data_IF_950590698632
#
_entry.id   IF_950590698632
#
_cell.length_a   1.000
_cell.length_b   1.000
_cell.length_c   1.000
_cell.angle_alpha   90.00
_cell.angle_beta   90.00
_cell.angle_gamma   90.00
#
_symmetry.space_group_name_H-M   'P 1'
#
loop_
_entity.id
_entity.type
_entity.pdbx_description
1 polymer ?
#
# COMPACT_ATOMS: atom_id res chain seq x y z
N UNK A 1 -6.45 -35.23 -30.90
CA UNK A 1 -6.84 -34.75 -32.04
C UNK A 1 -7.00 -33.11 -32.06
N UNK A 2 -6.60 -32.53 -32.84
CA UNK A 2 -7.07 -31.16 -32.64
C UNK A 2 -8.41 -30.86 -32.87
N UNK A 3 -8.67 -30.21 -32.19
CA UNK A 3 -10.39 -29.81 -32.44
C UNK A 3 -10.82 -28.37 -32.48
N UNK A 4 -11.59 -28.56 -33.26
CA UNK A 4 -12.09 -26.92 -33.92
C UNK A 4 -12.61 -26.08 -32.80
N UNK A 5 -12.00 -24.75 -32.85
CA UNK A 5 -12.29 -24.38 -31.47
C UNK A 5 -13.64 -22.62 -31.84
N UNK A 6 -13.44 -22.14 -30.76
CA UNK A 6 -14.25 -20.20 -30.62
C UNK A 6 -12.94 -19.93 -30.15
N UNK A 7 -12.42 -18.88 -30.53
CA UNK A 7 -11.58 -18.57 -29.68
C UNK A 7 -11.90 -17.07 -29.37
N UNK A 8 -12.74 -16.18 -29.64
CA UNK A 8 -13.46 -14.83 -29.25
C UNK A 8 -15.03 -15.04 -29.91
N UNK A 9 -15.03 -13.74 -28.80
CA UNK A 9 -16.75 -13.43 -29.09
C UNK A 9 -16.16 -11.78 -28.54
N UNK A 10 -17.21 -11.04 -29.25
CA UNK A 10 -17.27 -9.61 -29.32
C UNK A 10 -18.53 -9.34 -29.44
N UNK A 11 -19.24 -8.82 -28.01
CA UNK A 11 -20.67 -8.09 -28.06
C UNK A 11 -20.71 -6.75 -28.77
N UNK A 12 -21.97 -6.47 -29.75
CA UNK A 12 -22.72 -7.19 -29.59
C UNK A 12 -23.23 -8.24 -30.59
N UNK A 13 -21.64 -8.73 -31.67
CA UNK A 13 -22.60 -9.21 -32.67
C UNK A 13 -21.34 -10.11 -33.58
N UNK A 14 -20.25 -10.35 -33.01
CA UNK A 14 -18.89 -10.63 -33.45
C UNK A 14 -18.60 -12.13 -32.95
N UNK A 15 -18.29 -13.29 -33.65
CA UNK A 15 -17.94 -14.53 -33.37
C UNK A 15 -16.87 -14.81 -34.44
N UNK A 16 -15.57 -15.04 -33.56
CA UNK A 16 -14.33 -15.68 -34.11
C UNK A 16 -13.85 -16.92 -33.95
N UNK A 17 -13.08 -17.60 -34.61
CA UNK A 17 -12.91 -19.18 -34.54
C UNK A 17 -11.91 -19.56 -35.45
N UNK A 18 -11.98 -20.86 -35.31
CA UNK A 18 -11.11 -22.03 -36.48
C UNK A 18 -11.56 -23.33 -36.19
N UNK A 19 -11.35 -23.77 -37.30
CA UNK A 19 -11.61 -25.08 -38.26
C UNK A 19 -9.97 -26.02 -38.48
N UNK A 20 -10.26 -27.22 -37.80
CA UNK A 20 -9.18 -28.15 -37.80
C UNK A 20 -9.30 -28.84 -39.24
N UNK A 21 -9.18 -28.34 -40.23
CA UNK A 21 -9.46 -29.14 -41.63
C UNK A 21 -8.46 -28.49 -42.59
N UNK A 22 -8.37 -29.54 -43.71
CA UNK A 22 -7.13 -29.54 -45.07
C UNK A 22 -7.22 -28.76 -45.96
N UNK A 23 -7.85 -27.75 -45.71
CA UNK A 23 -8.17 -26.32 -46.78
C UNK A 23 -9.15 -25.98 -47.59
N UNK A 24 -10.52 -26.62 -47.13
CA UNK A 24 -11.60 -26.52 -48.16
C UNK A 24 -12.36 -25.54 -47.64
N UNK A 25 -13.89 -24.65 -48.46
CA UNK A 25 -14.26 -23.74 -47.86
C UNK A 25 -15.21 -24.65 -47.01
N UNK A 26 -15.60 -23.88 -45.80
CA UNK A 26 -16.72 -24.86 -45.17
C UNK A 26 -17.45 -23.96 -44.71
N UNK A 27 -18.50 -23.65 -44.61
CA UNK A 27 -20.29 -23.76 -44.22
C UNK A 27 -19.94 -23.35 -42.76
N UNK A 28 -19.99 -21.87 -42.09
CA UNK A 28 -20.47 -21.51 -40.52
C UNK A 28 -21.76 -21.03 -40.13
N UNK A 29 -22.26 -21.58 -39.47
CA UNK A 29 -23.59 -21.34 -39.06
C UNK A 29 -23.64 -20.96 -37.30
N UNK A 30 -23.52 -19.79 -37.22
CA UNK A 30 -23.89 -19.02 -35.39
C UNK A 30 -25.49 -19.27 -35.39
N UNK A 31 -26.13 -20.13 -34.01
CA UNK A 31 -27.22 -20.04 -33.62
C UNK A 31 -27.23 -19.46 -32.08
N UNK A 32 -28.74 -18.46 -31.99
CA UNK A 32 -29.18 -18.32 -30.87
C UNK A 32 -30.61 -18.62 -30.29
N UNK A 33 -30.42 -19.47 -29.72
CA UNK A 33 -31.72 -19.94 -28.57
C UNK A 33 -32.37 -21.20 -29.95
N UNK A 34 -31.59 -21.96 -30.62
CA UNK A 34 -32.05 -22.63 -32.35
C UNK A 34 -32.02 -22.09 -33.69
N UNK A 35 -32.16 -20.46 -33.35
CA UNK A 35 -32.39 -19.94 -34.54
C UNK A 35 -31.13 -19.35 -35.45
N UNK A 36 -31.01 -19.26 -36.35
CA UNK A 36 -29.42 -19.04 -37.18
C UNK A 36 -30.06 -17.47 -37.50
N UNK A 37 -28.45 -17.04 -36.60
CA UNK A 37 -28.38 -15.63 -36.26
C UNK A 37 -26.73 -15.09 -37.22
N UNK A 38 -25.72 -15.89 -37.88
CA UNK A 38 -24.97 -15.62 -38.53
C UNK A 38 -25.00 -16.82 -39.15
N UNK A 39 -24.59 -16.57 -40.78
CA UNK A 39 -23.91 -17.36 -41.83
C UNK A 39 -22.38 -16.92 -42.42
N UNK A 40 -21.33 -17.45 -42.58
CA UNK A 40 -20.22 -17.14 -43.17
C UNK A 40 -19.35 -18.51 -43.66
N UNK A 41 -18.28 -18.19 -43.98
CA UNK A 41 -16.99 -19.24 -44.31
C UNK A 41 -15.90 -18.56 -43.89
N UNK A 42 -14.74 -19.99 -43.81
CA UNK A 42 -13.97 -20.01 -43.41
C UNK A 42 -13.23 -18.47 -44.08
N UNK A 43 -13.14 -17.39 -43.82
CA UNK A 43 -12.80 -16.17 -44.40
C UNK A 43 -11.56 -15.48 -43.82
N UNK A 44 -10.88 -15.93 -43.34
CA UNK A 44 -9.51 -15.55 -42.71
C UNK A 44 -8.66 -16.66 -42.71
N UNK A 45 -7.12 -16.03 -43.33
CA UNK A 45 -6.10 -16.70 -42.87
C UNK A 45 -5.31 -16.57 -41.74
N UNK A 46 -4.72 -17.75 -40.74
CA UNK A 46 -4.32 -17.76 -39.68
C UNK A 46 -2.59 -18.27 -40.18
N UNK A 47 -1.59 -17.95 -40.21
CA UNK A 47 -0.01 -18.23 -40.49
C UNK A 47 0.31 -18.57 -38.76
N UNK A 48 -0.08 -18.53 -37.84
CA UNK A 48 0.39 -19.28 -36.88
C UNK A 48 -0.49 -20.63 -36.43
N UNK A 49 -2.12 -20.65 -37.33
CA UNK A 49 -1.93 -21.63 -37.13
C UNK A 49 -1.69 -22.75 -38.22
N UNK A 50 -1.35 -22.39 -39.70
CA UNK A 50 -0.89 -23.22 -40.49
C UNK A 50 0.93 -23.54 -39.72
N UNK A 51 1.64 -22.98 -39.18
CA UNK A 51 2.97 -23.05 -38.89
C UNK A 51 2.66 -24.13 -37.55
N UNK A 52 1.78 -24.22 -37.30
CA UNK A 52 0.97 -25.29 -36.09
C UNK A 52 0.60 -26.97 -36.93
N UNK A 53 0.40 -26.79 -38.12
CA UNK A 53 -0.15 -27.86 -38.89
C UNK A 53 -1.55 -28.27 -38.30
N UNK A 54 -2.17 -26.69 -38.27
CA UNK A 54 -3.79 -26.90 -37.93
C UNK A 54 -4.80 -26.91 -38.84
N UNK A 55 -4.20 -26.37 -40.02
CA UNK A 55 -4.94 -25.86 -41.26
C UNK A 55 -5.22 -24.30 -41.53
N UNK A 56 -5.64 -23.62 -42.76
CA UNK A 56 -5.87 -22.42 -42.36
C UNK A 56 -7.15 -21.99 -42.75
N UNK A 57 -8.04 -22.37 -41.93
CA UNK A 57 -9.95 -22.42 -41.75
C UNK A 57 -10.41 -21.48 -40.55
N UNK A 58 -9.83 -20.43 -40.58
CA UNK A 58 -10.27 -19.38 -39.74
C UNK A 58 -11.44 -18.41 -40.03
N UNK A 59 -11.92 -18.12 -39.35
CA UNK A 59 -13.45 -17.54 -39.66
C UNK A 59 -13.57 -15.63 -38.33
N UNK A 60 -14.53 -14.93 -39.09
CA UNK A 60 -14.96 -13.68 -37.85
C UNK A 60 -16.38 -13.74 -38.86
N UNK A 61 -17.26 -14.27 -38.16
CA UNK A 61 -18.90 -13.78 -38.51
C UNK A 61 -19.28 -12.38 -37.67
N UNK A 62 -20.07 -11.58 -38.40
CA UNK A 62 -21.02 -10.60 -37.88
C UNK A 62 -22.07 -11.32 -37.92
N UNK A 63 -23.09 -11.21 -36.73
CA UNK A 63 -24.67 -11.87 -36.54
C UNK A 63 -25.61 -10.84 -36.53
N UNK A 64 -26.75 -11.38 -37.71
CA UNK A 64 -27.72 -10.78 -38.08
C UNK A 64 -28.01 -10.05 -36.56
N UNK A 65 -28.41 -10.66 -35.71
CA UNK A 65 -29.01 -10.24 -34.38
C UNK A 65 -28.22 -9.95 -33.26
N UNK A 66 -27.83 -9.51 -32.05
CA UNK A 66 -26.87 -9.14 -30.99
C UNK A 66 -26.75 -10.42 -30.01
N UNK A 67 -25.99 -10.58 -29.42
CA UNK A 67 -26.16 -11.40 -28.38
C UNK A 67 -25.49 -10.92 -27.10
N UNK A 68 -25.06 -11.50 -26.12
CA UNK A 68 -24.49 -11.02 -24.79
C UNK A 68 -23.54 -11.93 -24.10
N UNK A 69 -22.73 -11.67 -23.71
CA UNK A 69 -22.22 -12.64 -23.01
C UNK A 69 -22.75 -13.54 -21.89
N UNK A 70 -23.95 -13.16 -21.47
CA UNK A 70 -24.89 -14.08 -20.74
C UNK A 70 -25.45 -14.58 -21.80
N UNK A 71 -25.64 -14.66 -22.86
CA UNK A 71 -26.21 -15.99 -24.16
C UNK A 71 -24.89 -17.05 -24.65
N UNK A 72 -23.81 -16.45 -24.13
CA UNK A 72 -22.76 -17.17 -24.28
C UNK A 72 -22.57 -18.57 -23.83
N UNK A 73 -22.98 -17.89 -22.05
CA UNK A 73 -22.57 -18.46 -20.63
C UNK A 73 -23.81 -19.73 -20.75
N UNK A 74 -24.68 -18.92 -21.03
CA UNK A 74 -26.21 -19.93 -20.75
C UNK A 74 -26.04 -21.02 -22.17
N UNK A 75 -25.41 -21.33 -22.47
CA UNK A 75 -25.05 -22.00 -23.83
C UNK A 75 -26.55 -21.82 -24.77
N UNK A 76 -27.06 -20.49 -25.34
CA UNK A 76 -27.81 -20.04 -26.07
C UNK A 76 -27.34 -19.59 -27.50
N UNK A 77 -26.07 -19.77 -27.31
CA UNK A 77 -25.15 -19.28 -28.39
C UNK A 77 -24.27 -20.55 -28.85
N UNK A 78 -24.56 -21.15 -30.14
CA UNK A 78 -23.77 -22.30 -30.43
C UNK A 78 -23.43 -21.85 -31.85
N UNK A 79 -22.52 -22.49 -32.46
CA UNK A 79 -21.56 -22.29 -33.62
C UNK A 79 -21.32 -23.75 -33.73
N UNK A 80 -22.00 -23.78 -35.58
CA UNK A 80 -21.24 -25.30 -36.24
C UNK A 80 -20.80 -24.93 -37.81
N UNK A 81 -19.78 -25.62 -38.00
CA UNK A 81 -19.81 -25.78 -39.68
C UNK A 81 -20.02 -27.38 -40.15
N UNK A 82 -20.12 -27.06 -41.72
CA UNK A 82 -20.69 -28.44 -41.95
C UNK A 82 -19.93 -28.57 -42.73
N UNK A 83 -19.38 -29.86 -43.05
CA UNK A 83 -18.28 -30.46 -43.97
C UNK A 83 -19.06 -31.95 -44.54
N UNK A 84 -18.82 -31.96 -45.61
CA UNK A 84 -19.12 -33.40 -46.27
C UNK A 84 -20.40 -33.67 -45.91
N UNK A 85 -21.88 -32.41 -45.71
CA UNK A 85 -23.20 -33.13 -45.28
C UNK A 85 -23.50 -33.38 -43.76
N UNK A 86 -22.23 -32.98 -43.38
CA UNK A 86 -22.42 -33.13 -41.97
C UNK A 86 -22.13 -32.34 -41.13
N UNK A 87 -22.63 -32.17 -40.06
CA UNK A 87 -22.93 -30.35 -39.19
C UNK A 87 -22.50 -30.60 -37.94
N UNK A 88 -21.35 -30.42 -38.02
CA UNK A 88 -20.52 -30.64 -36.52
C UNK A 88 -20.59 -29.30 -35.52
N UNK A 89 -20.30 -29.79 -34.48
CA UNK A 89 -20.85 -28.09 -33.29
C UNK A 89 -19.27 -27.73 -33.10
N UNK A 90 -18.87 -26.72 -32.71
CA UNK A 90 -17.70 -25.96 -32.67
C UNK A 90 -17.64 -25.48 -30.92
N UNK A 91 -16.49 -26.00 -30.18
CA UNK A 91 -16.04 -25.99 -28.87
C UNK A 91 -16.00 -24.72 -28.66
N UNK A 92 -16.20 -23.75 -27.39
CA UNK A 92 -15.57 -22.94 -26.63
C UNK A 92 -14.49 -22.97 -26.15
N UNK A 93 -13.70 -22.20 -26.60
CA UNK A 93 -12.03 -22.45 -25.71
C UNK A 93 -12.22 -22.32 -24.42
N UNK A 94 -11.87 -22.85 -23.28
CA UNK A 94 -11.48 -23.09 -22.12
C UNK A 94 -11.39 -21.88 -21.19
N UNK A 95 -10.31 -20.93 -21.97
CA UNK A 95 -10.23 -19.55 -21.34
C UNK A 95 -10.64 -18.27 -22.18
N UNK A 96 -11.62 -18.89 -23.38
CA UNK A 96 -12.80 -17.98 -23.78
C UNK A 96 -14.10 -17.53 -22.50
N UNK A 97 -14.27 -18.79 -22.23
CA UNK A 97 -15.55 -19.06 -21.57
C UNK A 97 -15.00 -18.32 -20.11
N UNK A 98 -13.63 -18.51 -19.45
CA UNK A 98 -12.99 -17.91 -18.28
C UNK A 98 -13.18 -16.23 -18.70
N UNK A 99 -12.74 -15.34 -19.26
CA UNK A 99 -12.40 -14.48 -19.85
C UNK A 99 -13.87 -13.81 -20.10
N UNK A 100 -15.48 -14.33 -20.84
CA UNK A 100 -16.69 -14.02 -20.28
C UNK A 100 -17.19 -13.99 -18.68
N UNK A 101 -16.81 -15.19 -18.21
CA UNK A 101 -16.88 -14.54 -16.89
C UNK A 101 -16.30 -13.71 -16.11
N UNK A 102 -15.37 -13.30 -16.67
CA UNK A 102 -14.47 -12.57 -15.82
C UNK A 102 -15.80 -10.81 -16.03
N UNK A 103 -15.63 -10.73 -17.76
CA UNK A 103 -16.30 -9.53 -18.35
C UNK A 103 -17.86 -9.50 -17.44
N UNK A 104 -18.58 -10.25 -17.86
CA UNK A 104 -19.60 -10.31 -16.65
C UNK A 104 -19.66 -10.34 -15.59
N UNK A 105 -18.79 -10.69 -14.52
CA UNK A 105 -18.83 -10.42 -13.18
C UNK A 105 -17.80 -8.60 -13.01
N UNK A 106 -17.07 -8.20 -14.34
CA UNK A 106 -17.44 -6.66 -14.18
C UNK A 106 -18.14 -5.76 -14.38
N UNK A 107 -19.10 -6.52 -14.81
CA UNK A 107 -20.34 -5.58 -15.40
C UNK A 107 -21.48 -5.84 -13.67
N UNK A 108 -21.50 -7.03 -12.95
CA UNK A 108 -21.90 -7.30 -11.94
C UNK A 108 -21.20 -6.29 -10.67
N UNK A 109 -20.40 -5.91 -10.87
CA UNK A 109 -19.16 -4.98 -9.75
C UNK A 109 -19.65 -4.01 -10.26
N UNK A 110 -19.58 -3.47 -11.33
CA UNK A 110 -19.81 -2.33 -11.26
C UNK A 110 -21.66 -2.03 -10.73
N UNK A 111 -22.59 -2.58 -10.73
CA UNK A 111 -23.67 -2.74 -10.02
C UNK A 111 -24.03 -2.61 -8.71
N UNK A 112 -23.37 -3.72 -8.18
CA UNK A 112 -22.98 -4.06 -6.64
C UNK A 112 -22.36 -2.37 -5.91
N UNK A 113 -21.31 -2.01 -6.75
CA UNK A 113 -20.53 -0.25 -6.25
C UNK A 113 -21.58 0.82 -6.45
N UNK A 114 -23.08 0.93 -7.34
CA UNK A 114 -23.81 1.27 -7.35
C UNK A 114 -25.22 1.21 -6.42
N UNK A 115 -24.84 0.45 -5.68
CA UNK A 115 -26.25 -0.05 -4.69
C UNK A 115 -25.74 1.12 -3.12
N UNK A 116 -26.91 1.15 -2.70
CA UNK A 116 -27.00 1.86 -1.64
C UNK A 116 -26.57 0.46 -0.51
N UNK A 117 -26.52 0.83 0.76
CA UNK A 117 -26.15 -0.12 1.86
C UNK A 117 -27.38 -0.98 2.33
N UNK A 118 -28.49 -0.07 2.36
CA UNK A 118 -29.83 -1.02 2.61
C UNK A 118 -30.19 -2.03 1.17
N UNK A 119 -30.02 -1.26 -0.23
CA UNK A 119 -30.14 -2.38 -1.17
C UNK A 119 -29.21 -3.54 -1.17
N UNK A 120 -28.04 -3.57 -0.72
CA UNK A 120 -27.26 -4.18 -0.36
C UNK A 120 -27.27 -5.39 0.52
N UNK A 121 -28.31 -4.69 1.36
CA UNK A 121 -28.66 -5.72 3.00
C UNK A 121 -29.83 -6.44 2.22
N UNK A 122 -30.96 -6.02 1.22
CA UNK A 122 -32.37 -6.29 0.88
C UNK A 122 -31.57 -7.42 -0.24
N UNK A 123 -30.48 -7.10 -0.73
CA UNK A 123 -30.16 -8.09 -1.93
C UNK A 123 -29.52 -9.56 -1.38
N UNK A 124 -28.55 -9.46 -0.29
CA UNK A 124 -27.72 -10.53 0.22
C UNK A 124 -28.98 -10.99 1.18
N UNK A 125 -29.72 -10.29 1.73
CA UNK A 125 -30.74 -11.17 2.76
C UNK A 125 -31.56 -12.14 1.99
N UNK A 126 -32.01 -11.96 0.44
CA UNK A 126 -32.75 -12.28 -0.47
C UNK A 126 -32.15 -13.64 -1.49
N UNK A 127 -31.05 -13.42 -1.63
CA UNK A 127 -30.16 -14.36 -2.23
C UNK A 127 -29.96 -15.63 -1.21
N UNK A 128 -29.87 -15.25 0.38
CA UNK A 128 -29.16 -16.42 1.25
C UNK A 128 -30.56 -17.23 0.96
N UNK A 129 -31.57 -17.15 0.61
CA UNK A 129 -32.73 -18.12 0.39
C UNK A 129 -32.51 -18.96 -1.10
N UNK A 130 -31.87 -18.45 -1.74
CA UNK A 130 -31.21 -19.34 -2.73
C UNK A 130 -30.29 -20.18 -3.23
N UNK A 131 -29.20 -20.15 -2.08
CA UNK A 131 -27.85 -20.38 -2.78
C UNK A 131 -27.30 -21.23 -1.75
N UNK A 132 -26.41 -21.75 -2.02
CA UNK A 132 -25.75 -22.97 -0.85
C UNK A 132 -25.03 -22.08 -0.25
N UNK A 133 -24.79 -22.47 1.10
CA UNK A 133 -24.38 -21.13 1.85
C UNK A 133 -22.16 -21.15 1.63
N UNK A 134 -21.66 -22.05 1.47
CA UNK A 134 -20.21 -21.93 0.83
C UNK A 134 -20.31 -21.13 -0.21
N UNK A 135 -21.53 -21.18 -1.21
CA UNK A 135 -21.23 -20.20 -2.52
C UNK A 135 -21.95 -18.70 -1.49
N UNK A 136 -22.72 -18.12 -0.74
CA UNK A 136 -23.59 -17.22 -0.32
C UNK A 136 -22.23 -16.90 0.92
N UNK A 137 -21.57 -16.96 1.24
CA UNK A 137 -20.16 -16.71 2.18
C UNK A 137 -19.30 -16.26 1.36
N UNK A 138 -18.80 -16.77 -0.30
CA UNK A 138 -18.09 -16.66 -1.24
C UNK A 138 -18.40 -15.05 -1.70
N UNK A 139 -19.37 -15.14 -2.03
CA UNK A 139 -19.78 -13.67 -3.01
C UNK A 139 -20.30 -12.70 -1.65
N UNK A 140 -20.64 -13.25 -0.31
CA UNK A 140 -20.44 -11.82 0.81
C UNK A 140 -18.89 -11.29 0.72
N UNK A 141 -17.73 -12.20 0.93
CA UNK A 141 -17.03 -11.58 0.95
C UNK A 141 -16.11 -11.22 0.12
N UNK A 142 -16.97 -11.45 -1.48
CA UNK A 142 -16.53 -10.54 -2.34
C UNK A 142 -17.31 -9.19 -2.46
N UNK A 143 -18.21 -9.16 -2.47
CA UNK A 143 -19.10 -7.70 -1.74
C UNK A 143 -18.50 -6.75 -0.77
N UNK A 144 -18.42 -7.20 0.37
CA UNK A 144 -17.94 -6.88 1.43
C UNK A 144 -16.05 -6.39 0.91
N UNK A 145 -15.66 -6.92 -0.08
CA UNK A 145 -14.19 -6.82 -0.24
C UNK A 145 -14.57 -5.36 -1.30
N UNK A 146 -15.43 -5.73 -1.98
CA UNK A 146 -15.69 -4.09 -2.89
C UNK A 146 -16.26 -2.76 -2.22
N UNK A 147 -17.24 -3.33 -1.05
CA UNK A 147 -18.01 -1.70 -0.33
C UNK A 147 -17.47 -1.34 0.93
N UNK A 148 -16.11 -1.54 1.32
CA UNK A 148 -15.52 -0.86 1.63
C UNK A 148 -16.11 0.14 2.93
N UNK A 149 -17.02 -0.60 4.10
CA UNK A 149 -17.57 -0.21 4.93
C UNK A 149 -18.97 0.29 5.24
N UNK A 150 -19.54 -0.44 4.33
CA UNK A 150 -20.87 -0.36 3.53
C UNK A 150 -22.17 -0.93 4.63
N UNK A 151 -21.51 -2.25 5.14
CA UNK A 151 -22.10 -2.97 5.87
C UNK A 151 -21.70 -3.18 7.52
N UNK A 152 -22.53 -2.28 8.55
CA UNK A 152 -21.96 -1.68 9.96
C UNK A 152 -22.53 -3.52 10.67
N UNK A 153 -21.21 -3.91 10.47
CA UNK A 153 -20.89 -5.23 11.41
C UNK A 153 -21.12 -4.72 13.10
N UNK A 154 -21.76 -5.63 13.86
CA UNK A 154 -22.32 -5.06 15.04
C UNK A 154 -20.47 -4.68 15.75
N UNK A 155 -20.54 -3.61 16.38
CA UNK A 155 -19.86 -3.17 16.86
C UNK A 155 -19.82 -3.48 18.67
N UNK A 156 -19.22 -4.58 19.21
CA UNK A 156 -19.05 -4.70 20.44
C UNK A 156 -18.36 -3.34 21.64
N UNK A 157 -18.87 -3.00 22.16
CA UNK A 157 -18.57 -2.08 23.23
C UNK A 157 -17.00 -2.38 23.53
N UNK A 158 -16.98 -3.50 24.21
CA UNK A 158 -15.75 -3.80 25.68
C UNK A 158 -14.97 -4.84 23.49
N UNK A 159 -13.87 -3.78 23.01
CA UNK A 159 -12.86 -4.57 21.99
C UNK A 159 -12.04 -5.45 22.46
N UNK A 160 -11.62 -4.94 23.78
CA UNK A 160 -10.67 -5.54 24.71
C UNK A 160 -11.63 -7.23 24.94
N UNK A 161 -12.53 -7.56 25.32
CA UNK A 161 -13.07 -8.85 25.71
C UNK A 161 -13.61 -9.69 23.86
N UNK A 162 -13.49 -8.86 22.92
CA UNK A 162 -14.01 -8.97 22.00
C UNK A 162 -13.47 -9.28 20.87
N UNK A 163 -11.63 -9.87 21.18
CA UNK A 163 -10.75 -9.66 19.91
C UNK A 163 -10.45 -11.66 20.26
N UNK A 164 -10.17 -11.68 18.90
CA UNK A 164 -9.59 -13.42 18.60
C UNK A 164 -8.66 -13.56 18.13
N UNK A 165 -7.38 -14.45 18.43
CA UNK A 165 -6.21 -14.34 18.03
C UNK A 165 -6.98 -15.79 16.63
N UNK A 166 -6.11 -15.50 15.37
CA UNK A 166 -5.98 -16.67 14.52
C UNK A 166 -4.76 -16.39 13.95
N UNK A 167 -4.40 -17.28 12.99
CA UNK A 167 -2.75 -17.65 12.84
C UNK A 167 -3.01 -17.56 10.87
N UNK A 168 -2.14 -16.61 10.36
CA UNK A 168 -2.10 -16.47 9.21
C UNK A 168 -0.34 -17.01 8.73
N UNK A 169 -0.67 -17.55 7.24
CA UNK A 169 0.46 -18.39 7.23
C UNK A 169 1.45 -17.37 6.59
N UNK A 170 2.53 -17.72 7.13
CA UNK A 170 3.91 -16.52 6.79
C UNK A 170 3.78 -16.46 4.87
N UNK A 171 4.15 -15.29 4.56
CA UNK A 171 4.44 -15.38 3.11
C UNK A 171 2.90 -15.35 2.35
N UNK A 172 1.88 -14.88 3.05
CA UNK A 172 0.62 -14.12 2.60
C UNK A 172 0.65 -12.93 2.26
N UNK A 173 0.56 -12.23 1.31
CA UNK A 173 0.41 -11.11 0.73
C UNK A 173 -1.11 -10.75 0.14
N UNK A 174 -1.11 -9.20 0.76
CA UNK A 174 -2.31 -8.58 0.86
C UNK A 174 -3.20 -8.72 -1.31
N UNK A 175 -4.50 -8.46 -1.21
CA UNK A 175 -5.19 -8.12 -2.12
C UNK A 175 -4.17 -7.39 -3.29
N UNK A 176 -4.11 -6.16 -2.61
CA UNK A 176 -3.26 -5.20 -3.71
C UNK A 176 -1.92 -5.28 -3.93
N UNK A 177 -1.43 -6.27 -3.38
CA UNK A 177 -0.06 -6.67 -3.35
C UNK A 177 1.22 -6.20 -2.80
N UNK A 178 0.67 -4.98 -1.68
CA UNK A 178 1.41 -3.52 -1.37
C UNK A 178 1.63 -4.23 0.30
N UNK A 179 1.51 -5.02 0.97
CA UNK A 179 1.66 -5.96 2.01
C UNK A 179 1.96 -7.53 1.90
N UNK A 180 3.14 -7.89 3.36
CA UNK A 180 3.28 -9.28 3.18
C UNK A 180 3.40 -9.45 5.03
N UNK A 181 2.54 -11.10 5.18
CA UNK A 181 2.63 -11.37 6.43
C UNK A 181 4.12 -11.90 6.87
N UNK A 182 4.96 -11.36 7.71
CA UNK A 182 6.25 -11.98 8.33
C UNK A 182 5.93 -12.88 9.71
N UNK A 183 6.83 -13.23 10.09
CA UNK A 183 6.57 -14.02 11.55
C UNK A 183 5.83 -13.23 12.41
N UNK A 184 6.10 -13.77 13.36
CA UNK A 184 5.62 -13.60 14.65
C UNK A 184 4.10 -12.46 14.39
N UNK A 185 3.21 -12.44 13.25
CA UNK A 185 2.23 -11.63 13.10
C UNK A 185 2.80 -10.46 12.48
N UNK A 186 4.05 -10.32 12.39
CA UNK A 186 4.19 -9.23 11.81
C UNK A 186 3.74 -8.52 10.48
N UNK A 187 3.12 -7.75 9.80
CA UNK A 187 3.15 -7.12 8.45
C UNK A 187 3.89 -6.11 8.07
N UNK A 188 4.66 -6.28 6.94
CA UNK A 188 5.20 -5.85 6.10
C UNK A 188 4.48 -4.95 4.92
N UNK A 189 4.90 -3.44 5.12
CA UNK A 189 4.87 -2.91 3.44
C UNK A 189 6.22 -3.20 2.21
N UNK A 190 5.91 -4.46 1.43
CA UNK A 190 7.02 -4.58 0.58
C UNK A 190 7.16 -4.17 -0.78
N UNK A 191 5.75 -3.58 -1.16
CA UNK A 191 5.81 -2.96 -2.39
C UNK A 191 4.81 -1.52 -2.26
N UNK A 192 4.14 -1.02 -3.45
CA UNK A 192 3.27 0.33 -3.94
C UNK A 192 4.10 1.34 -4.00
N UNK A 193 3.51 2.52 -4.04
CA UNK A 193 4.14 3.82 -4.86
C UNK A 193 5.81 3.90 -4.67
N UNK A 194 6.37 3.03 -3.34
CA UNK A 194 7.85 3.21 -3.46
C UNK A 194 8.35 2.24 -3.27
N UNK A 195 7.48 1.12 -4.08
CA UNK A 195 8.43 -0.05 -3.96
C UNK A 195 9.22 -0.49 -2.98
N UNK A 196 8.86 -0.51 -1.90
CA UNK A 196 10.04 -0.67 -0.81
C UNK A 196 10.95 -1.14 -0.61
N UNK A 197 10.26 -2.96 -1.01
CA UNK A 197 11.48 -4.03 -1.67
C UNK A 197 13.09 -3.87 -2.61
N UNK A 198 12.55 -3.30 -3.37
CA UNK A 198 13.30 -2.53 -4.69
C UNK A 198 14.95 -1.90 -3.88
N UNK A 199 14.74 -0.93 -2.69
CA UNK A 199 15.53 -0.27 -2.25
C UNK A 199 16.65 -1.06 -1.56
N UNK A 200 16.70 -2.23 -1.43
CA UNK A 200 17.21 -3.27 -0.93
C UNK A 200 18.06 -4.04 -2.07
N UNK A 201 17.80 -4.18 -3.00
CA UNK A 201 18.06 -5.37 -4.18
C UNK A 201 19.28 -3.78 -5.27
N UNK A 202 19.80 -2.73 -4.62
CA UNK A 202 21.19 -1.74 -5.39
C UNK A 202 22.17 -2.50 -4.48
N UNK A 203 23.42 -2.56 -5.66
CA UNK A 203 24.46 -2.58 -5.00
C UNK A 203 25.33 -1.62 -3.97
N UNK A 204 25.93 -2.46 -2.42
CA UNK A 204 26.77 -1.35 -1.65
C UNK A 204 27.91 -1.27 -3.00
N UNK A 205 27.78 0.33 -2.65
CA UNK A 205 29.32 0.85 -3.18
C UNK A 205 29.43 1.01 -4.72
N UNK A 206 27.66 0.77 -4.86
CA UNK A 206 27.42 1.38 -6.71
C UNK A 206 27.54 2.66 -7.04
N UNK A 207 28.05 3.37 -8.72
CA UNK A 207 27.80 4.31 -8.39
C UNK A 207 26.64 5.15 -8.52
N UNK A 208 25.32 4.41 -8.57
CA UNK A 208 24.36 4.99 -8.39
C UNK A 208 23.69 5.46 -6.55
N UNK A 209 24.65 4.42 -5.85
CA UNK A 209 24.25 4.29 -3.98
C UNK A 209 25.45 5.39 -3.96
N UNK A 210 26.56 5.59 -4.36
CA UNK A 210 27.16 6.96 -3.89
C UNK A 210 26.91 8.10 -4.64
N UNK A 211 26.46 8.42 -5.89
CA UNK A 211 25.57 9.73 -6.08
C UNK A 211 24.71 9.99 -5.43
N UNK A 212 23.70 8.92 -4.96
CA UNK A 212 22.57 9.24 -4.56
C UNK A 212 22.86 9.89 -2.91
N UNK A 213 23.75 9.13 -2.26
CA UNK A 213 24.24 9.53 -0.82
C UNK A 213 24.81 11.06 -1.02
N UNK A 214 25.72 10.90 -2.33
CA UNK A 214 26.09 12.66 -2.26
C UNK A 214 25.41 13.64 -2.21
N UNK A 215 24.38 13.58 -2.92
CA UNK A 215 23.15 14.60 -3.49
C UNK A 215 22.86 14.43 -1.83
N UNK A 216 22.30 13.62 -0.85
CA UNK A 216 22.02 14.02 0.38
C UNK A 216 22.95 14.56 1.72
N UNK A 217 24.34 14.62 1.27
CA UNK A 217 25.35 15.19 1.72
C UNK A 217 25.50 16.46 1.38
N UNK A 218 24.95 16.99 0.34
CA UNK A 218 25.09 18.22 -0.13
C UNK A 218 23.81 18.74 0.60
N UNK A 219 22.80 18.34 0.64
CA UNK A 219 21.52 18.47 0.90
C UNK A 219 21.66 19.20 2.90
N UNK A 220 21.96 18.24 3.47
CA UNK A 220 22.94 18.68 4.70
C UNK A 220 23.71 19.62 5.29
N UNK A 221 24.69 19.36 4.59
CA UNK A 221 24.99 20.87 4.19
C UNK A 221 24.81 21.93 4.01
N UNK A 222 23.21 21.96 2.92
CA UNK A 222 22.94 23.24 2.54
C UNK A 222 21.79 23.71 3.53
N UNK A 223 20.97 22.63 4.46
CA UNK A 223 20.61 23.13 5.38
C UNK A 223 21.17 23.14 6.47
N UNK A 224 22.52 22.59 7.02
CA UNK A 224 23.22 23.04 8.29
C UNK A 224 23.05 24.37 7.79
N UNK A 225 23.75 24.85 7.05
CA UNK A 225 24.68 26.05 6.62
C UNK A 225 23.50 27.17 6.50
N UNK A 226 22.32 27.35 5.85
CA UNK A 226 21.38 27.93 6.50
C UNK A 226 20.71 28.32 7.10
N UNK A 227 20.39 26.83 8.13
CA UNK A 227 19.83 27.25 9.28
C UNK A 227 21.16 28.24 10.34
N UNK A 228 22.23 27.29 10.37
CA UNK A 228 23.46 28.45 10.76
C UNK A 228 23.45 30.38 10.86
N UNK A 229 23.20 30.01 9.70
CA UNK A 229 23.11 32.00 9.30
C UNK A 229 22.37 32.72 9.62
N UNK A 230 20.71 31.69 10.16
CA UNK A 230 19.80 32.49 11.06
C UNK A 230 19.95 32.08 12.38
N UNK A 231 21.25 31.92 12.70
CA UNK A 231 21.38 31.31 14.59
C UNK A 231 20.74 30.31 15.37
N UNK A 232 19.97 28.95 14.34
CA UNK A 232 19.32 27.97 14.15
C UNK A 232 20.16 26.85 14.84
N UNK A 233 19.88 26.05 15.21
CA UNK A 233 20.91 24.53 14.98
C UNK A 233 19.93 23.60 14.29
N UNK A 234 20.41 22.80 13.14
CA UNK A 234 19.82 21.98 12.03
C UNK A 234 20.34 20.70 12.79
N UNK A 235 19.21 19.72 12.37
CA UNK A 235 19.28 17.91 13.09
C UNK A 235 18.47 17.73 11.79
N UNK A 236 19.45 16.68 11.00
CA UNK A 236 18.45 15.56 10.46
C UNK A 236 18.26 14.70 11.20
N UNK A 237 17.13 13.34 11.18
CA UNK A 237 16.61 12.36 11.01
C UNK A 237 16.13 11.35 10.50
N UNK A 238 16.94 10.54 10.38
CA UNK A 238 16.91 9.15 9.27
C UNK A 238 16.24 8.09 9.61
N UNK A 239 14.71 7.51 9.89
CA UNK A 239 14.27 6.75 10.40
C UNK A 239 14.10 5.37 9.65
N UNK A 240 15.09 3.86 9.73
CA UNK A 240 15.25 3.17 9.17
C UNK A 240 13.73 2.60 8.70
N UNK A 241 13.44 1.76 7.72
CA UNK A 241 12.20 0.90 7.47
C UNK A 241 12.14 -0.18 8.42
N UNK A 242 11.00 -0.79 8.65
CA UNK A 242 10.90 -2.02 9.12
C UNK A 242 11.12 -2.80 8.99
N UNK A 243 11.33 -3.31 7.69
CA UNK A 243 12.25 -4.45 6.80
C UNK A 243 13.40 -4.40 7.33
N UNK A 244 14.41 -2.99 7.26
CA UNK A 244 15.50 -2.96 7.42
C UNK A 244 15.74 -3.31 9.34
N UNK A 245 14.93 -3.46 10.06
CA UNK A 245 14.79 -3.30 11.69
C UNK A 245 14.53 -4.87 12.35
N UNK A 246 13.44 -5.73 11.27
CA UNK A 246 12.53 -6.50 11.67
C UNK A 246 13.06 -7.36 10.63
N UNK A 247 14.25 -7.68 10.32
CA UNK A 247 14.90 -8.56 8.97
C UNK A 247 14.59 -9.70 9.09
N UNK A 248 14.57 -10.40 10.70
CA UNK A 248 14.63 -11.88 11.02
C UNK A 248 12.99 -12.30 10.93
N UNK A 249 11.84 -10.89 10.93
CA UNK A 249 10.81 -11.52 10.81
C UNK A 249 10.27 -11.80 9.35
N UNK A 250 11.02 -11.16 8.38
CA UNK A 250 10.43 -11.39 7.04
C UNK A 250 11.43 -12.33 6.32
N UNK A 251 11.53 -13.05 5.77
CA UNK A 251 11.99 -13.74 4.97
C UNK A 251 11.77 -13.23 3.21
N UNK A 252 13.17 -13.74 2.59
CA UNK A 252 13.27 -12.39 1.06
C UNK A 252 14.07 -11.54 1.12
N UNK A 253 14.53 -10.76 2.46
CA UNK A 253 15.12 -9.47 2.12
C UNK A 253 16.63 -9.72 1.47
N UNK A 254 16.87 -8.81 0.88
CA UNK A 254 18.97 -8.95 0.28
C UNK A 254 19.79 -8.25 1.36
N UNK A 255 20.14 -7.28 1.01
CA UNK A 255 21.14 -6.14 1.65
C UNK A 255 20.22 -5.87 3.53
N UNK A 256 20.68 -5.33 4.13
CA UNK A 256 20.05 -5.01 5.39
C UNK A 256 20.94 -4.04 6.26
N UNK A 257 20.67 -2.82 6.80
CA UNK A 257 19.71 -2.02 6.16
C UNK A 257 20.36 -1.54 4.75
N UNK A 258 19.25 -0.62 3.94
CA UNK A 258 19.68 -0.15 2.22
C UNK A 258 21.07 0.12 2.20
N UNK A 259 21.37 -0.18 1.30
CA UNK A 259 22.90 -0.49 0.41
C UNK A 259 22.87 1.53 0.72
N UNK A 260 21.87 2.55 -0.08
CA UNK A 260 21.75 3.84 0.29
C UNK A 260 21.98 4.32 1.60
N UNK A 261 21.07 3.98 2.69
CA UNK A 261 21.54 4.37 4.60
C UNK A 261 22.94 3.80 4.80
N UNK A 262 23.28 2.82 4.21
CA UNK A 262 24.68 2.40 4.60
C UNK A 262 25.82 2.96 4.17
N UNK A 263 25.99 3.70 2.92
CA UNK A 263 26.47 4.58 2.20
C UNK A 263 26.46 5.91 2.88
N UNK A 264 24.69 6.49 3.14
CA UNK A 264 24.81 7.56 3.85
C UNK A 264 25.25 8.14 4.95
N UNK A 265 25.35 7.20 6.00
CA UNK A 265 25.87 7.17 7.60
C UNK A 265 27.55 6.99 7.04
N UNK A 266 27.65 6.08 6.34
CA UNK A 266 29.12 6.40 6.13
C UNK A 266 29.90 7.62 5.13
N UNK A 267 29.49 8.19 4.74
CA UNK A 267 29.40 10.03 4.32
C UNK A 267 29.14 10.65 5.29
N UNK A 268 28.29 10.58 6.09
CA UNK A 268 27.88 11.44 7.04
C UNK A 268 29.18 11.55 7.76
N UNK A 269 29.71 10.30 8.22
CA UNK A 269 30.79 10.29 9.17
C UNK A 269 32.64 10.91 8.39
N UNK A 270 32.75 11.09 7.10
CA UNK A 270 33.74 11.24 6.55
C UNK A 270 33.33 12.91 6.45
N UNK A 271 32.41 13.32 6.24
CA UNK A 271 31.88 14.86 6.01
C UNK A 271 31.29 15.84 7.10
N UNK A 272 31.81 14.69 8.71
CA UNK A 272 31.56 15.58 9.75
C UNK A 272 30.44 15.94 10.06
N UNK A 273 29.56 15.49 9.93
CA UNK A 273 28.10 15.96 10.32
C UNK A 273 27.44 15.36 11.46
N UNK A 274 28.28 14.60 11.61
CA UNK A 274 27.64 13.49 13.07
C UNK A 274 26.98 14.25 13.93
N UNK A 275 27.18 15.54 14.40
CA UNK A 275 26.96 16.28 14.94
C UNK A 275 25.06 17.18 14.96
N UNK A 276 25.10 16.64 13.19
CA UNK A 276 23.77 17.28 12.99
C UNK A 276 22.70 16.57 12.46
N UNK A 277 22.99 15.11 12.80
CA UNK A 277 22.68 13.85 12.58
C UNK A 277 21.96 12.75 13.65
N UNK A 278 20.83 12.07 13.77
CA UNK A 278 20.56 11.36 14.35
C UNK A 278 19.95 10.07 13.71
N UNK A 279 20.83 8.74 13.64
CA UNK A 279 20.32 7.44 13.31
C UNK A 279 19.38 6.85 13.68
N UNK A 280 18.17 6.75 13.10
CA UNK A 280 17.19 5.98 14.03
C UNK A 280 17.58 4.19 14.14
N UNK A 281 18.23 3.96 13.11
CA UNK A 281 18.72 2.31 13.79
C UNK A 281 19.52 2.32 14.53
N UNK A 282 20.56 3.59 14.78
CA UNK A 282 21.49 3.08 16.49
C UNK A 282 20.17 3.52 16.86
N UNK A 283 19.66 4.52 17.11
CA UNK A 283 18.35 5.03 18.61
C UNK A 283 17.47 3.30 18.58
N UNK A 284 17.41 2.82 17.66
CA UNK A 284 16.43 1.50 18.22
C UNK A 284 17.49 0.66 18.11
N UNK A 285 18.48 0.18 18.03
CA UNK A 285 19.47 -0.99 18.25
C UNK A 285 19.44 -1.10 20.25
N UNK A 286 19.56 0.64 20.63
CA UNK A 286 19.69 0.44 21.61
C UNK A 286 18.31 -0.20 22.62
N UNK A 287 17.27 -0.27 22.27
CA UNK A 287 16.13 -0.72 22.70
C UNK A 287 15.61 -2.27 22.42
N UNK A 288 16.06 -2.69 21.20
CA UNK A 288 16.47 -3.68 20.83
C UNK A 288 14.95 -4.01 19.64
N UNK A 289 15.59 -3.91 18.68
CA UNK A 289 14.76 -4.54 17.26
C UNK A 289 13.33 -4.72 17.72
N UNK A 290 12.80 -5.85 18.25
CA UNK A 290 11.34 -5.99 18.65
C UNK A 290 10.83 -5.20 19.31
N UNK A 291 10.85 -4.43 19.72
CA UNK A 291 10.18 -3.35 20.57
C UNK A 291 10.44 -1.78 20.13
N UNK A 292 10.88 -1.70 18.59
CA UNK A 292 10.87 -0.50 17.58
C UNK A 292 9.47 -0.08 17.01
N UNK A 293 8.91 -1.52 16.40
CA UNK A 293 7.83 -1.18 15.23
C UNK A 293 6.62 -1.78 15.89
N UNK A 294 5.00 -1.67 15.63
CA UNK A 294 4.23 -1.94 15.53
C UNK A 294 4.08 -3.49 15.07
N UNK A 295 3.27 -4.07 15.28
CA UNK A 295 2.99 -6.08 14.15
C UNK A 295 2.69 -5.30 12.62
N UNK A 296 1.27 -4.79 12.97
CA UNK A 296 0.17 -4.81 12.13
C UNK A 296 0.52 -3.02 11.08
N UNK A 297 0.91 -1.93 11.41
CA UNK A 297 1.77 -0.86 11.17
C UNK A 297 3.02 -0.39 11.26
N UNK A 298 2.95 0.30 10.00
CA UNK A 298 4.77 0.72 9.08
C UNK A 298 5.33 1.42 10.24
N UNK A 299 4.68 2.22 11.17
CA UNK A 299 5.27 3.20 12.09
C UNK A 299 5.87 2.69 13.73
N UNK A 300 5.98 3.09 14.46
CA UNK A 300 6.97 2.87 15.75
C UNK A 300 5.70 2.23 16.51
N UNK A 301 6.46 1.59 17.63
CA UNK A 301 5.47 1.25 18.83
C UNK A 301 5.84 2.33 19.71
N UNK A 302 5.29 3.23 20.63
CA UNK A 302 5.86 4.22 21.69
C UNK A 302 7.03 3.81 22.18
N UNK A 303 7.82 2.91 22.37
CA UNK A 303 9.57 2.80 22.83
C UNK A 303 10.12 3.40 21.39
N UNK A 304 9.72 2.82 20.45
CA UNK A 304 10.53 3.48 19.22
C UNK A 304 10.69 4.71 18.90
N UNK A 305 9.67 5.83 19.05
CA UNK A 305 9.06 6.81 19.40
C UNK A 305 10.07 7.55 20.10
N UNK A 306 10.13 7.11 21.66
CA UNK A 306 10.56 7.38 22.80
C UNK A 306 12.12 7.31 22.18
N UNK A 307 12.79 6.28 21.86
CA UNK A 307 14.40 5.99 21.69
C UNK A 307 14.51 6.80 20.58
N UNK A 308 14.82 7.27 19.52
CA UNK A 308 14.55 8.23 18.56
C UNK A 308 14.56 10.20 18.86
N UNK A 309 13.33 9.70 19.59
CA UNK A 309 13.35 11.31 20.42
C UNK A 309 14.26 11.44 21.77
N UNK A 310 14.88 10.53 22.27
CA UNK A 310 16.05 10.81 23.66
C UNK A 310 17.14 10.86 22.69
N UNK A 311 17.54 10.27 21.38
CA UNK A 311 18.75 10.50 20.50
C UNK A 311 19.05 12.21 19.96
N UNK A 312 17.27 12.76 19.46
CA UNK A 312 17.55 14.01 19.32
C UNK A 312 17.50 15.02 20.66
N UNK A 313 16.81 14.66 21.63
CA UNK A 313 17.56 15.63 22.91
C UNK A 313 19.01 15.28 23.26
N UNK A 314 19.37 14.30 23.07
CA UNK A 314 21.15 14.30 23.44
C UNK A 314 21.76 15.15 22.31
N UNK A 315 21.30 15.81 21.07
CA UNK A 315 21.96 16.40 20.10
C UNK A 315 21.72 17.86 20.70
N UNK A 316 20.77 18.48 21.75
CA UNK A 316 19.98 19.53 21.90
C UNK A 316 20.81 19.80 23.67
N UNK A 317 20.28 18.90 24.66
CA UNK A 317 21.17 19.06 25.93
C UNK A 317 21.15 17.57 26.34
N UNK A 318 22.65 17.10 25.71
CA UNK A 318 23.32 15.53 26.55
C UNK A 318 23.44 15.15 27.72
N UNK A 319 22.96 16.05 28.64
CA UNK A 319 22.65 16.13 29.96
C UNK A 319 21.45 15.74 30.33
N UNK A 320 20.23 16.18 29.89
CA UNK A 320 18.83 15.72 29.74
C UNK A 320 18.47 14.07 29.87
N UNK A 321 17.46 14.16 30.81
CA UNK A 321 17.47 12.45 30.41
C UNK A 321 16.09 12.65 30.62
N UNK A 322 15.04 11.60 29.38
CA UNK A 322 13.91 11.38 29.29
C UNK A 322 13.30 9.90 29.58
N UNK A 323 13.55 10.38 30.57
CA UNK A 323 12.54 9.04 31.32
C UNK A 323 10.83 8.82 30.72
N UNK A 324 10.64 7.34 30.75
CA UNK A 324 9.43 6.99 30.05
C UNK A 324 9.38 5.13 30.39
N UNK A 325 8.29 5.16 30.94
CA UNK A 325 8.16 3.40 31.31
C UNK A 325 6.70 3.42 30.68
N UNK A 326 6.72 1.90 29.58
CA UNK A 326 5.53 1.94 28.64
C UNK A 326 5.63 0.48 29.41
N UNK A 327 4.32 0.92 30.60
CA UNK A 327 3.22 -0.32 31.07
C UNK A 327 2.13 -0.17 30.90
N UNK A 328 1.37 0.83 30.57
CA UNK A 328 -0.43 1.01 30.08
C UNK A 328 -0.43 0.37 28.95
N UNK A 329 -0.90 -0.69 29.15
CA UNK A 329 -1.33 -1.34 27.61
C UNK A 329 -2.77 -0.73 27.11
N UNK A 330 -2.90 -1.11 25.48
CA UNK A 330 -3.87 -0.23 25.13
C UNK A 330 -3.71 -1.39 23.84
N UNK A 331 -5.31 -1.26 23.26
CA UNK A 331 -5.65 -2.17 21.74
C UNK A 331 -5.81 -0.82 20.62
N UNK A 332 -4.84 -1.06 19.47
CA UNK A 332 -5.53 -0.60 18.34
C UNK A 332 -5.13 -1.00 17.52
N UNK A 333 -5.59 -0.06 16.06
CA UNK A 333 -5.54 -0.66 14.38
C UNK A 333 -4.26 -0.17 13.76
N UNK A 334 -3.64 -0.78 12.60
CA UNK A 334 -2.87 -0.46 12.37
C UNK A 334 -3.30 0.06 10.53
N UNK A 335 -2.07 0.95 10.14
CA UNK A 335 -2.54 1.60 8.84
C UNK A 335 -2.63 0.49 7.74
N UNK A 336 -1.35 -0.83 7.94
CA UNK A 336 -1.46 -1.70 6.74
C UNK A 336 -2.23 -2.97 7.25
N UNK A 337 -3.31 -3.10 8.63
CA UNK A 337 -3.54 -4.38 8.78
C UNK A 337 -4.94 -4.57 8.00
N UNK A 338 -5.67 -3.23 7.33
CA UNK A 338 -7.43 -3.48 7.05
C UNK A 338 -6.88 -4.18 5.97
N UNK A 339 -5.18 -4.28 5.08
CA UNK A 339 -5.14 -4.38 3.94
C UNK A 339 -5.29 -6.34 3.39
N UNK A 340 -5.38 -6.71 4.53
CA UNK A 340 -5.48 -8.57 4.84
C UNK A 340 -6.83 -8.72 4.24
N UNK A 341 -8.37 -8.49 4.61
CA UNK A 341 -9.13 -9.06 5.03
C UNK A 341 -10.50 -7.98 4.61
N UNK A 342 -9.92 -6.48 4.70
CA UNK A 342 -11.11 -5.54 4.62
C UNK A 342 -11.77 -4.94 5.76
N UNK A 343 -11.30 -5.41 6.65
CA UNK A 343 -11.62 -5.18 8.40
C UNK A 343 -10.08 -4.68 8.91
N UNK A 344 -10.61 -4.01 10.37
CA UNK A 344 -9.37 -3.71 11.15
C UNK A 344 -9.01 -4.96 11.73
N UNK A 345 -7.40 -4.80 11.56
CA UNK A 345 -6.65 -5.75 12.89
C UNK A 345 -6.47 -5.12 13.63
N UNK A 346 -6.33 -6.08 15.09
CA UNK A 346 -5.86 -5.11 15.94
C UNK A 346 -4.76 -6.00 16.57
N UNK A 347 -3.89 -5.36 17.44
CA UNK A 347 -3.00 -5.18 18.57
C UNK A 347 -2.62 -4.85 19.57
N UNK A 348 -2.12 -5.51 20.37
CA UNK A 348 -1.82 -4.53 21.37
C UNK A 348 -0.74 -4.01 21.78
N UNK A 349 -0.43 -3.09 21.83
CA UNK A 349 0.80 -1.79 22.30
C UNK A 349 0.86 -1.72 23.84
N UNK A 350 2.07 -0.71 24.22
CA UNK A 350 2.18 -0.14 25.41
C UNK A 350 2.73 1.11 25.50
N UNK A 351 2.23 2.16 26.06
CA UNK A 351 2.17 3.49 26.56
C UNK A 351 3.29 3.97 27.33
N UNK A 352 3.30 4.74 28.21
CA UNK A 352 4.34 5.70 28.95
C UNK A 352 2.90 6.31 29.92
N UNK A 353 2.53 6.37 30.66
CA UNK A 353 1.52 7.96 31.09
C UNK A 353 2.64 9.22 30.33
N UNK A 354 1.25 10.44 30.46
CA UNK A 354 1.64 11.31 30.10
C UNK A 354 3.04 12.34 31.52
N UNK A 355 3.67 13.17 31.12
CA UNK A 355 4.51 13.67 31.65
C UNK A 355 3.54 14.65 32.03
N UNK A 356 4.04 15.26 33.55
CA UNK A 356 2.95 16.23 34.08
C UNK A 356 3.02 17.08 33.27
N UNK A 357 4.13 18.03 32.49
CA UNK A 357 3.91 19.28 31.81
C UNK A 357 3.65 19.23 30.05
N UNK A 358 2.76 17.75 29.91
CA UNK A 358 1.90 17.03 28.55
C UNK A 358 1.05 18.04 28.78
N UNK A 359 -0.08 18.15 30.34
CA UNK A 359 -1.13 18.92 29.93
C UNK A 359 -1.28 20.86 29.74
N UNK A 360 0.08 21.26 29.81
CA UNK A 360 0.45 22.26 29.63
C UNK A 360 0.57 22.66 27.62
N UNK A 361 0.42 21.84 26.91
CA UNK A 361 0.26 21.46 25.39
C UNK A 361 -1.00 22.00 25.61
N UNK A 362 -0.90 23.41 24.21
CA UNK A 362 -2.03 24.04 23.21
C UNK A 362 -2.00 23.87 21.98
N UNK A 363 -2.97 23.22 20.96
CA UNK A 363 -2.74 23.63 19.52
C UNK A 363 -3.10 25.37 19.55
N UNK A 364 -2.39 25.93 19.14
CA UNK A 364 -2.64 27.24 18.46
C UNK A 364 -2.84 27.50 17.09
N UNK A 365 -2.32 26.67 16.07
CA UNK A 365 -2.66 26.68 14.81
C UNK A 365 -2.99 25.10 14.21
N UNK A 366 -3.86 24.89 13.18
CA UNK A 366 -3.80 23.81 12.83
C UNK A 366 -3.99 23.69 11.20
N UNK A 367 -3.90 23.04 10.44
CA UNK A 367 -3.95 23.51 8.54
C UNK A 367 -3.82 22.01 8.28
N UNK A 368 -4.79 21.48 7.79
CA UNK A 368 -5.08 20.04 7.16
C UNK A 368 -4.58 20.25 5.62
N UNK A 369 -3.60 19.09 5.56
CA UNK A 369 -3.11 19.19 3.92
C UNK A 369 -4.40 19.11 3.25
N UNK A 370 -4.27 19.55 1.86
CA UNK A 370 -5.67 19.76 0.60
C UNK A 370 -6.15 18.25 0.42
N UNK A 371 -7.28 17.75 0.43
CA UNK A 371 -8.18 16.69 0.08
C UNK A 371 -6.78 15.67 -1.63
N UNK A 372 -6.74 14.69 -0.71
CA UNK A 372 -5.80 14.03 -1.73
C UNK A 372 -4.28 13.98 -1.42
N UNK A 373 -4.07 15.20 -0.64
CA UNK A 373 -2.35 15.44 -0.71
C UNK A 373 -2.29 14.90 0.85
N UNK A 374 -1.39 14.31 1.13
CA UNK A 374 -0.30 13.66 2.26
C UNK A 374 0.80 14.70 2.47
N UNK A 375 0.75 15.63 2.07
CA UNK A 375 2.02 17.16 2.21
C UNK A 375 1.48 18.53 2.38
N UNK A 376 1.80 18.96 2.57
CA UNK A 376 1.41 20.56 3.53
C UNK A 376 0.38 21.07 4.66
N UNK A 377 0.67 20.40 4.99
CA UNK A 377 -0.36 20.20 6.80
C UNK A 377 0.62 20.90 7.61
N UNK A 378 0.18 21.55 8.81
CA UNK A 378 0.68 22.47 9.56
C UNK A 378 0.34 22.39 10.91
N UNK A 379 0.74 21.97 12.14
CA UNK A 379 0.24 22.04 13.55
C UNK A 379 1.19 23.07 14.25
N UNK A 380 0.74 23.77 14.89
CA UNK A 380 1.57 24.63 16.11
C UNK A 380 1.38 24.88 17.29
N UNK A 381 2.16 24.44 18.08
CA UNK A 381 1.89 24.30 19.16
C UNK A 381 2.98 24.65 20.69
N UNK A 382 2.51 25.30 21.62
CA UNK A 382 2.89 25.65 22.60
C UNK A 382 2.44 25.09 24.16
N UNK A 383 3.61 24.80 25.10
CA UNK A 383 3.28 24.11 25.89
C UNK A 383 4.36 25.10 27.40
N UNK A 384 3.68 26.17 27.60
CA UNK A 384 4.45 26.76 29.03
C UNK A 384 4.99 25.99 29.72
N UNK A 385 4.63 24.87 30.02
CA UNK A 385 5.32 24.13 31.23
C UNK A 385 6.43 23.16 30.79
N UNK A 386 6.79 23.05 29.44
CA UNK A 386 7.58 22.59 28.71
C UNK A 386 9.21 22.44 29.43
N UNK A 387 10.01 21.60 29.47
CA UNK A 387 11.75 21.16 30.00
C UNK A 387 12.36 21.93 29.04
N UNK A 388 11.95 22.12 27.85
CA UNK A 388 12.95 22.82 26.64
C UNK A 388 12.11 24.13 26.28
N UNK A 389 13.04 24.90 26.97
CA UNK A 389 12.60 26.57 26.59
C UNK A 389 12.16 27.28 24.72
N UNK A 390 13.16 26.07 23.83
CA UNK A 390 13.48 26.12 22.84
C UNK A 390 12.29 25.96 21.90
N UNK A 391 12.52 26.79 20.86
CA UNK A 391 11.34 27.09 19.44
C UNK A 391 11.77 25.94 18.58
N UNK A 392 11.10 24.86 18.18
CA UNK A 392 11.75 23.96 17.36
C UNK A 392 10.45 24.11 15.66
N UNK A 393 10.73 23.68 15.04
CA UNK A 393 10.27 23.58 13.55
C UNK A 393 10.91 22.05 13.01
N UNK A 394 9.84 21.64 12.70
CA UNK A 394 9.99 20.12 12.50
C UNK A 394 9.84 19.83 10.89
N UNK A 395 9.99 19.54 9.73
CA UNK A 395 9.77 19.27 8.83
C UNK A 395 9.84 17.28 8.27
N UNK A 396 8.39 17.11 8.26
CA UNK A 396 8.69 15.25 8.16
C UNK A 396 7.19 14.84 7.72
N UNK A 397 7.64 13.21 7.72
CA UNK A 397 6.24 12.50 6.81
C UNK A 397 5.24 12.03 8.31
N UNK A 398 4.72 10.89 8.00
CA UNK A 398 3.67 10.03 8.81
C UNK A 398 4.41 10.12 10.35
N UNK A 399 5.54 9.70 10.52
CA UNK A 399 6.62 9.44 11.58
C UNK A 399 6.80 11.02 12.78
N UNK A 400 6.39 12.00 11.70
CA UNK A 400 6.37 13.21 12.78
C UNK A 400 4.60 13.41 13.12
N UNK A 401 3.90 13.50 12.09
CA UNK A 401 2.89 14.15 11.70
C UNK A 401 1.72 13.80 12.77
N UNK A 402 1.61 12.99 13.59
CA UNK A 402 0.92 12.71 14.62
C UNK A 402 1.56 13.28 16.32
N UNK A 403 0.43 13.68 16.93
CA UNK A 403 0.56 14.70 18.21
C UNK A 403 0.32 13.84 19.18
N UNK A 404 -0.94 12.93 19.16
CA UNK A 404 -1.53 12.03 20.17
C UNK A 404 -1.04 10.82 20.35
N UNK A 405 -0.29 10.27 19.68
CA UNK A 405 0.26 8.56 19.81
C UNK A 405 1.72 8.84 20.26
N UNK A 406 2.33 8.45 21.09
CA UNK A 406 3.97 8.54 21.40
C UNK A 406 3.89 7.63 20.38
N UNK A 407 4.08 6.44 19.81
CA UNK A 407 4.87 6.50 18.72
C UNK A 407 4.99 7.02 17.54
N UNK A 408 4.35 8.06 17.47
CA UNK A 408 5.22 9.70 16.97
C UNK A 408 6.27 10.71 17.11
N UNK A 409 7.29 11.34 16.43
CA UNK A 409 7.79 12.42 17.01
C UNK A 409 7.18 13.17 17.42
N UNK A 410 5.89 13.65 16.43
CA UNK A 410 4.77 14.94 17.35
C UNK A 410 4.38 15.41 18.53
N UNK A 411 4.19 14.10 18.79
CA UNK A 411 4.07 13.71 20.45
C UNK A 411 4.82 14.12 21.30
N UNK A 412 6.02 13.81 21.51
CA UNK A 412 7.06 13.94 22.16
C UNK A 412 7.81 15.74 22.06
N UNK A 413 7.75 16.09 20.71
CA UNK A 413 8.55 17.03 20.23
C UNK A 413 7.37 18.08 20.80
N UNK A 414 5.91 18.54 20.58
CA UNK A 414 5.28 18.78 21.18
C UNK A 414 5.05 18.86 22.75
N UNK A 415 4.92 17.75 23.45
CA UNK A 415 5.22 18.02 24.58
C UNK A 415 6.63 18.43 25.52
N UNK A 416 7.63 17.96 24.90
CA UNK A 416 8.69 18.71 25.43
C UNK A 416 9.34 19.73 25.46
N UNK A 417 8.92 20.59 24.32
CA UNK A 417 9.37 21.87 23.82
C UNK A 417 8.21 23.03 23.83
N UNK A 418 9.06 24.12 24.50
CA UNK A 418 7.94 25.62 24.68
C UNK A 418 7.08 25.77 23.07
N UNK A 419 7.39 25.42 22.14
CA UNK A 419 6.75 25.71 20.93
C UNK A 419 7.31 24.92 19.87
N UNK A 420 6.69 24.67 19.42
CA UNK A 420 6.65 23.43 18.42
C UNK A 420 5.96 23.59 17.11
N UNK A 421 6.57 23.45 15.94
CA UNK A 421 5.56 23.96 14.62
C UNK A 421 6.08 22.14 13.62
N UNK A 422 4.99 21.73 13.40
CA UNK A 422 5.24 20.49 12.90
C UNK A 422 4.36 20.51 11.59
N UNK A 423 5.84 20.50 10.30
CA UNK A 423 4.91 20.80 9.12
C UNK A 423 5.16 19.45 8.04
N UNK A 424 4.20 19.30 7.44
CA UNK A 424 4.26 18.20 6.81
C UNK A 424 4.42 17.86 5.14
N UNK A 425 5.85 18.11 5.51
CA UNK A 425 6.48 18.28 4.71
C UNK A 425 8.00 17.27 4.14
N UNK A 426 8.64 17.30 3.21
CA UNK A 426 10.37 16.57 2.71
C UNK A 426 10.70 17.64 2.91
N UNK A 427 10.60 18.94 2.16
CA UNK A 427 11.03 19.97 1.98
C UNK A 427 11.27 20.93 2.81
N UNK A 428 12.55 21.95 3.05
CA UNK A 428 12.44 22.48 4.24
C UNK A 428 12.34 23.96 3.77
N UNK A 429 10.51 24.35 3.98
CA UNK A 429 10.48 25.93 3.25
C UNK A 429 11.69 26.86 4.40
N UNK A 430 12.51 27.15 4.00
CA UNK A 430 13.08 28.70 4.00
C UNK A 430 12.37 29.86 4.27
N UNK A 431 11.46 30.42 3.90
CA UNK A 431 11.06 31.24 4.09
C UNK A 431 9.78 31.11 5.15
N UNK A 432 9.35 29.72 5.68
CA UNK A 432 8.59 29.72 6.86
C UNK A 432 9.53 29.64 7.77
N UNK A 433 10.46 29.27 8.16
CA UNK A 433 11.84 28.80 9.03
C UNK A 433 12.53 30.51 9.26
N UNK A 434 12.70 31.62 7.71
CA UNK A 434 12.78 32.71 8.34
C UNK A 434 11.48 33.35 9.40
N UNK A 435 10.70 33.12 8.49
CA UNK A 435 9.35 33.93 9.77
C UNK A 435 9.10 33.67 11.18
N UNK A 436 9.57 32.25 11.35
CA UNK A 436 9.39 31.85 12.77
C UNK A 436 10.37 32.02 13.55
N UNK A 437 11.48 32.42 12.88
CA UNK A 437 13.10 32.37 13.62
C UNK A 437 12.96 31.18 14.94
N UNK A 438 13.13 29.93 14.47
CA UNK A 438 13.08 29.44 15.26
C UNK A 438 14.86 29.06 16.15
N UNK A 439 14.71 28.29 17.22
CA UNK A 439 15.86 28.17 17.79
C UNK A 439 16.43 26.80 17.33
N UNK A 440 15.39 25.85 16.40
CA UNK A 440 15.74 23.95 15.94
C UNK A 440 15.15 24.50 14.92
N UNK A 441 15.71 23.54 13.59
CA UNK A 441 15.35 22.81 12.75
C UNK A 441 15.58 21.45 12.55
N UNK A 442 14.20 21.01 12.76
CA UNK A 442 14.30 19.08 12.36
C UNK A 442 14.25 18.85 10.94
N UNK A 443 14.86 18.66 10.01
CA UNK A 443 14.32 17.33 9.01
C UNK A 443 13.94 16.37 9.10
N UNK A 444 13.27 15.95 8.87
CA UNK A 444 13.16 14.20 8.87
C UNK A 444 12.37 13.29 7.67
N UNK A 445 13.32 12.32 7.57
CA UNK A 445 12.96 11.35 6.76
C UNK A 445 13.00 9.89 7.17
N UNK A 446 12.20 9.11 6.12
CA UNK A 446 12.49 7.59 6.02
C UNK A 446 13.29 6.48 5.50
N UNK A 447 14.25 6.10 5.55
CA UNK A 447 14.69 4.87 4.20
C UNK A 447 14.24 4.84 3.23
N UNK A 448 13.10 4.40 3.22
CA UNK A 448 12.84 4.08 1.75
C UNK A 448 12.15 5.36 0.66
N UNK A 449 12.28 6.18 1.36
CA UNK A 449 12.42 7.88 0.99
C UNK A 449 13.87 8.49 0.18
N UNK A 450 14.85 7.78 0.78
CA UNK A 450 16.31 8.16 0.47
C UNK A 450 16.54 8.22 -1.20
N UNK A 451 15.58 7.69 -1.86
CA UNK A 451 15.88 7.48 -3.15
C UNK A 451 15.27 8.76 -3.89
N UNK A 452 14.85 9.52 -3.06
CA UNK A 452 14.42 10.63 -3.69
C UNK A 452 14.82 11.88 -2.75
N UNK A 453 15.91 12.84 -3.32
CA UNK A 453 16.19 13.99 -2.81
C UNK A 453 15.39 15.15 -2.43
N UNK A 454 14.85 15.51 -1.61
CA UNK A 454 14.12 16.70 -1.36
C UNK A 454 14.70 18.35 -1.99
N UNK A 455 13.69 19.04 -2.38
CA UNK A 455 14.44 20.48 -2.79
C UNK A 455 14.88 21.14 -1.32
N UNK A 456 15.84 21.96 -1.26
CA UNK A 456 16.28 22.60 -0.21
C UNK A 456 15.44 23.62 0.31
#
# INVERSE_FOLDING_TARGET
MAQSTIDWFAEPNMVSGWIYDDGNQVEIEIEKNGHIIGLGENNLSRNDLESAGLGACAFTIETTEPFSYYDVLSGSIKVFYTKDSEKNEIEIRSDVIKSIKFKVFSHLLKDFQQMDAHELEMYIFNEKKSIDDNIYYAELASISSLNNNKIPLPQHDDIQKNISPFYIKVGTVSPDLQCEVGTNGHLFLTRGSNNVLSIYDHEYGSKEVEESAEKWINLFKERRDFCSDIGARFIEVVIPDKLSVMREQYDGMGSSPSPLLQMLEYKINQNNLADHYVSGLQAIEKIGFSNAFRKIDTHFQPMGGHALFKDICTKISPSYNVPAQFNIDYITTGDIGKRFFGQDLYEKCYRAPHPIFHAGREVLEQIWPQPGRFTGGRVVFKNDKAPFAEKVVGFGNSFMNDYESQASLGYWLSTFFREFHLVTQPDINKDYVNNVNPDIVIGQTVERFLGFVPNS
#
